data_IF_087657057959
#
_entry.id   IF_087657057959
#
_cell.length_a   1.000
_cell.length_b   1.000
_cell.length_c   1.000
_cell.angle_alpha   90.00
_cell.angle_beta   90.00
_cell.angle_gamma   90.00
#
_symmetry.space_group_name_H-M   'P 1'
#
loop_
_entity.id
_entity.type
_entity.pdbx_description
1 polymer ?
#
# COMPACT_ATOMS: atom_id res chain seq x y z
N UNK A 1 -30.49 11.76 25.13
CA UNK A 1 -29.50 10.76 24.47
C UNK A 1 -29.34 12.11 22.96
N UNK A 2 -29.69 13.05 22.81
CA UNK A 2 -29.47 13.80 21.88
C UNK A 2 -27.69 14.49 21.34
N UNK A 3 -27.04 14.59 22.59
CA UNK A 3 -26.07 15.41 22.59
C UNK A 3 -24.55 14.81 22.07
N UNK A 4 -24.63 13.54 22.18
CA UNK A 4 -23.38 12.68 21.78
C UNK A 4 -23.77 12.19 20.61
N UNK A 5 -24.65 12.05 19.68
CA UNK A 5 -25.13 12.31 18.64
C UNK A 5 -24.22 13.36 17.75
N UNK A 6 -24.36 14.16 18.60
CA UNK A 6 -23.54 16.19 17.68
C UNK A 6 -22.55 16.41 17.38
N UNK A 7 -21.58 15.41 18.57
CA UNK A 7 -20.22 15.55 18.94
C UNK A 7 -19.63 14.66 17.86
N UNK A 8 -20.73 12.91 17.80
CA UNK A 8 -19.03 12.32 16.93
C UNK A 8 -19.42 13.06 15.33
N UNK A 9 -20.47 13.55 14.82
CA UNK A 9 -21.06 13.81 13.60
C UNK A 9 -19.70 15.58 13.55
N UNK A 10 -19.65 15.94 14.11
CA UNK A 10 -18.64 17.19 13.74
C UNK A 10 -17.04 16.93 14.09
N UNK A 11 -16.38 15.53 14.75
CA UNK A 11 -15.63 15.22 14.45
C UNK A 11 -15.30 14.97 13.51
N UNK A 12 -16.32 13.23 12.71
CA UNK A 12 -16.11 13.41 11.46
C UNK A 12 -16.30 14.57 10.51
N UNK A 13 -16.64 15.70 10.84
CA UNK A 13 -16.55 16.74 9.76
C UNK A 13 -15.20 17.14 9.69
N UNK A 14 -14.61 16.84 10.94
CA UNK A 14 -13.18 17.43 10.70
C UNK A 14 -11.78 16.47 10.17
N UNK A 15 -12.17 15.26 10.05
CA UNK A 15 -11.19 13.96 9.45
C UNK A 15 -11.89 14.16 8.11
N UNK A 16 -13.22 14.43 7.52
CA UNK A 16 -13.66 14.44 6.30
C UNK A 16 -12.98 15.75 5.59
N UNK A 17 -12.87 16.98 6.16
CA UNK A 17 -12.17 18.16 5.75
C UNK A 17 -10.88 17.58 5.69
N UNK A 18 -9.68 17.46 6.21
CA UNK A 18 -8.43 16.88 6.35
C UNK A 18 -8.14 16.41 5.42
N UNK A 19 -8.87 14.90 5.15
CA UNK A 19 -8.87 14.10 4.28
C UNK A 19 -8.69 14.38 3.10
N UNK A 20 -9.96 15.72 2.70
CA UNK A 20 -10.04 15.89 1.06
C UNK A 20 -8.69 17.11 1.12
N UNK A 21 -8.33 17.26 2.01
CA UNK A 21 -6.71 18.47 2.05
C UNK A 21 -5.98 17.21 2.11
N UNK A 22 -5.48 16.53 2.56
CA UNK A 22 -4.54 15.16 2.63
C UNK A 22 -4.33 15.19 0.99
N UNK A 23 -5.40 14.50 0.80
CA UNK A 23 -5.76 14.05 -0.74
C UNK A 23 -5.47 15.04 -1.66
N UNK A 24 -5.63 16.30 -1.74
CA UNK A 24 -5.30 17.09 -2.56
C UNK A 24 -3.92 17.62 -2.40
N UNK A 25 -3.39 17.73 -1.41
CA UNK A 25 -1.93 18.61 -0.75
C UNK A 25 -1.18 18.03 -0.14
N UNK A 26 -1.69 16.79 0.52
CA UNK A 26 -0.72 16.00 1.61
C UNK A 26 -0.90 16.16 2.80
N UNK A 27 0.15 15.61 3.74
CA UNK A 27 -0.41 16.21 4.67
C UNK A 27 0.39 17.36 5.73
N UNK A 28 1.42 17.94 5.06
CA UNK A 28 1.67 19.27 5.54
C UNK A 28 0.88 20.43 5.15
N UNK A 29 -0.23 20.55 3.96
CA UNK A 29 -0.66 21.48 3.88
C UNK A 29 -1.98 21.28 5.01
N UNK A 30 -1.74 20.60 5.77
CA UNK A 30 -3.47 19.76 6.90
C UNK A 30 -3.01 20.57 8.09
N UNK A 31 -3.00 21.86 8.46
CA UNK A 31 -2.94 22.86 9.55
C UNK A 31 -4.32 23.12 10.06
N UNK A 32 -4.17 23.36 11.21
CA UNK A 32 -5.83 23.51 12.26
C UNK A 32 -6.45 24.54 11.15
N UNK A 33 -5.97 25.81 10.76
CA UNK A 33 -6.48 26.84 10.35
C UNK A 33 -7.49 26.48 9.11
N UNK A 34 -6.47 25.37 7.88
CA UNK A 34 -7.39 24.91 6.93
C UNK A 34 -7.99 24.25 7.02
N UNK A 35 -7.94 23.43 7.94
CA UNK A 35 -8.83 21.64 7.99
C UNK A 35 -10.02 22.70 9.03
N UNK A 36 -10.15 23.51 9.98
CA UNK A 36 -11.40 24.27 10.56
C UNK A 36 -11.87 24.96 9.61
N UNK A 37 -11.36 25.69 8.39
CA UNK A 37 -12.19 26.44 7.30
C UNK A 37 -13.18 25.43 6.41
N UNK A 38 -12.23 24.46 6.42
CA UNK A 38 -12.79 23.34 5.36
C UNK A 38 -14.15 22.75 5.90
N UNK A 39 -14.14 22.48 7.50
CA UNK A 39 -14.73 22.38 8.15
C UNK A 39 -16.45 23.04 8.25
N UNK A 40 -16.07 24.04 8.15
CA UNK A 40 -17.22 25.30 8.56
C UNK A 40 -17.12 25.76 9.68
N UNK A 41 -15.99 25.26 10.51
CA UNK A 41 -15.46 25.49 12.02
C UNK A 41 -14.82 26.73 12.32
N UNK A 42 -14.94 27.24 13.85
CA UNK A 42 -13.47 28.02 14.43
C UNK A 42 -12.55 27.05 15.03
N UNK A 43 -11.41 27.75 14.96
CA UNK A 43 -10.14 27.26 15.73
C UNK A 43 -10.49 26.56 16.81
N UNK A 44 -11.48 27.10 17.78
CA UNK A 44 -11.59 26.60 19.00
C UNK A 44 -12.82 25.48 19.16
N UNK A 45 -13.00 24.93 17.85
CA UNK A 45 -14.14 23.97 17.60
C UNK A 45 -13.28 22.85 17.72
N UNK A 46 -11.78 23.01 17.04
CA UNK A 46 -11.19 21.71 16.66
C UNK A 46 -10.87 20.66 18.18
N UNK A 47 -10.68 21.40 18.98
CA UNK A 47 -9.57 21.42 20.43
C UNK A 47 -11.33 21.03 21.33
N UNK A 48 -12.37 21.45 21.00
CA UNK A 48 -13.50 20.80 21.74
C UNK A 48 -13.65 19.19 21.40
N UNK A 49 -13.66 18.70 20.00
CA UNK A 49 -13.84 17.58 19.00
C UNK A 49 -12.90 16.35 19.02
N UNK A 50 -11.80 16.81 19.00
CA UNK A 50 -10.55 16.01 19.17
C UNK A 50 -9.06 16.73 19.84
N UNK A 51 -8.38 16.07 20.32
CA UNK A 51 -7.45 16.17 21.14
C UNK A 51 -6.44 17.21 20.91
N UNK A 52 -6.37 17.22 19.17
CA UNK A 52 -5.51 18.47 18.46
C UNK A 52 -5.56 17.88 17.03
N UNK A 53 -5.02 18.54 16.57
CA UNK A 53 -5.13 18.23 14.95
C UNK A 53 -4.21 16.90 14.61
N UNK A 54 -3.24 16.39 15.55
CA UNK A 54 -2.18 15.33 15.17
C UNK A 54 -3.24 13.74 15.15
N UNK A 55 -4.13 13.77 16.02
CA UNK A 55 -5.34 12.82 16.31
C UNK A 55 -6.01 13.21 15.05
N UNK A 56 -6.37 14.33 14.64
CA UNK A 56 -7.29 14.23 13.55
C UNK A 56 -6.90 13.71 12.67
N UNK A 57 -5.57 13.82 11.85
CA UNK A 57 -4.12 13.62 10.92
C UNK A 57 -4.24 12.34 11.19
N UNK A 58 -3.88 11.23 12.07
CA UNK A 58 -3.58 10.00 12.71
C UNK A 58 -4.85 9.08 11.99
N UNK A 59 -5.85 9.94 12.58
CA UNK A 59 -7.83 9.34 12.21
C UNK A 59 -7.27 9.06 10.59
N UNK A 60 -7.32 10.48 10.04
CA UNK A 60 -6.96 10.54 8.52
C UNK A 60 -6.61 9.41 7.58
N UNK A 61 -5.00 9.03 8.39
CA UNK A 61 -4.16 8.15 7.89
C UNK A 61 -4.43 6.51 8.31
N UNK A 62 -4.99 6.28 9.35
CA UNK A 62 -5.90 5.07 9.57
C UNK A 62 -6.82 5.02 8.50
N UNK A 63 -7.65 5.56 8.14
CA UNK A 63 -8.99 6.06 7.30
C UNK A 63 -8.15 5.15 5.80
N UNK A 64 -7.48 6.37 5.57
CA UNK A 64 -6.47 5.64 4.37
C UNK A 64 -5.98 4.90 3.81
N UNK A 65 -4.64 4.02 4.94
CA UNK A 65 -4.55 3.31 5.08
C UNK A 65 -4.84 2.02 5.04
N UNK A 66 -5.76 2.31 5.76
CA UNK A 66 -7.06 0.80 6.29
C UNK A 66 -7.75 0.33 4.82
N UNK A 67 -8.13 1.31 3.86
CA UNK A 67 -9.04 1.04 2.64
C UNK A 67 -7.91 -0.15 1.61
N UNK A 68 -6.78 0.81 1.74
CA UNK A 68 -5.64 0.31 0.57
C UNK A 68 -5.01 -1.52 1.45
N UNK A 69 -5.07 -1.35 2.89
CA UNK A 69 -4.58 -2.85 3.47
C UNK A 69 -5.86 -3.58 3.18
N UNK A 70 -7.44 -3.14 3.43
CA UNK A 70 -8.42 -3.89 2.73
C UNK A 70 -8.48 -4.72 1.58
N UNK A 71 -8.18 -3.86 0.52
CA UNK A 71 -8.11 -4.07 -0.71
C UNK A 71 -6.87 -4.83 -1.41
N UNK A 72 -5.95 -4.77 -0.63
CA UNK A 72 -4.50 -6.07 -0.90
C UNK A 72 -5.36 -7.10 -0.04
N UNK A 73 -5.52 -7.44 1.10
CA UNK A 73 -6.09 -8.45 2.00
C UNK A 73 -7.02 -8.93 1.23
N UNK A 74 -7.99 -8.08 0.42
CA UNK A 74 -9.33 -9.18 -0.14
C UNK A 74 -8.82 -9.51 -1.76
N UNK A 75 -8.18 -9.13 -2.37
CA UNK A 75 -7.02 -9.38 -3.35
C UNK A 75 -6.27 -11.08 -3.12
N UNK A 76 -5.69 -10.85 -2.46
CA UNK A 76 -4.41 -12.11 -1.56
C UNK A 76 -5.96 -13.24 -1.39
N UNK A 77 -7.05 -13.27 -0.78
CA UNK A 77 -7.84 -13.73 0.02
C UNK A 77 -8.71 -14.38 -1.77
N UNK A 78 -8.93 -13.54 -2.56
CA UNK A 78 -9.66 -13.86 -3.89
C UNK A 78 -8.98 -14.92 -4.65
N UNK A 79 -7.29 -15.23 -4.28
CA UNK A 79 -6.71 -15.84 -5.13
C UNK A 79 -7.53 -16.99 -5.19
N UNK A 80 -7.88 -18.05 -6.32
CA UNK A 80 -8.09 -19.02 -6.38
C UNK A 80 -7.40 -20.19 -5.99
N UNK A 81 -5.78 -20.12 -6.54
CA UNK A 81 -4.89 -21.00 -6.53
C UNK A 81 -4.49 -20.50 -4.76
N UNK A 82 -3.97 -21.54 -4.17
CA UNK A 82 -3.59 -21.91 -2.39
C UNK A 82 -1.94 -21.49 -2.92
N UNK A 83 -1.52 -21.29 -4.26
CA UNK A 83 0.42 -21.40 -3.85
C UNK A 83 0.36 -20.05 -3.91
N UNK A 84 1.85 -19.46 -3.41
CA UNK A 84 2.52 -18.55 -2.15
C UNK A 84 2.62 -17.59 -3.40
N UNK A 85 3.29 -18.26 -4.96
CA UNK A 85 3.75 -17.20 -5.82
C UNK A 85 2.21 -16.30 -6.40
N UNK A 86 1.54 -17.05 -7.02
CA UNK A 86 0.47 -16.22 -7.44
C UNK A 86 -0.47 -15.13 -6.21
N UNK A 87 -0.24 -15.88 -4.64
CA UNK A 87 -0.76 -14.45 -3.61
C UNK A 87 0.12 -13.45 -3.46
N UNK A 88 1.14 -13.53 -3.67
CA UNK A 88 2.35 -12.81 -3.42
C UNK A 88 2.08 -12.22 -4.93
N UNK A 89 1.88 -12.53 -6.00
CA UNK A 89 2.05 -11.45 -7.00
C UNK A 89 0.53 -10.96 -7.11
N UNK A 90 -0.77 -11.28 -6.36
CA UNK A 90 -2.14 -10.58 -6.48
C UNK A 90 -1.31 -9.17 -5.20
N UNK A 91 -0.75 -9.52 -3.93
CA UNK A 91 -0.12 -8.66 -3.00
C UNK A 91 0.46 -7.43 -3.37
N UNK A 92 1.30 -7.52 -4.77
CA UNK A 92 2.03 -6.72 -4.95
C UNK A 92 1.81 -5.71 -5.73
N UNK A 93 1.01 -6.25 -7.29
CA UNK A 93 0.37 -5.73 -8.32
C UNK A 93 -1.02 -4.79 -7.94
N UNK A 94 -1.60 -5.06 -6.26
CA UNK A 94 -2.68 -4.77 -6.34
C UNK A 94 -2.15 -3.59 -5.48
N UNK A 95 -1.41 -3.80 -4.80
CA UNK A 95 -0.40 -2.34 -3.90
C UNK A 95 0.10 -1.67 -4.52
N UNK A 96 0.93 -1.85 -5.41
CA UNK A 96 1.80 -0.85 -6.27
C UNK A 96 0.78 -0.44 -7.27
N UNK A 97 0.05 -1.33 -8.07
CA UNK A 97 -1.18 -0.49 -9.24
C UNK A 97 -2.08 0.61 -8.36
N UNK A 98 -2.82 0.37 -7.20
CA UNK A 98 -3.52 1.64 -6.26
C UNK A 98 -2.56 2.62 -6.24
N UNK A 99 -1.16 2.09 -5.38
CA UNK A 99 -0.57 3.16 -5.04
C UNK A 99 -0.06 4.12 -6.28
N UNK A 100 0.24 3.83 -7.24
CA UNK A 100 0.65 4.83 -8.40
C UNK A 100 -0.66 5.24 -9.48
N UNK A 101 -1.86 4.76 -9.18
CA UNK A 101 -3.45 5.41 -9.38
C UNK A 101 -3.45 6.72 -7.98
N UNK A 102 -3.51 6.30 -7.24
CA UNK A 102 -3.45 7.28 -5.61
C UNK A 102 -2.88 8.39 -5.84
N UNK A 103 -1.50 8.79 -6.24
CA UNK A 103 -1.06 9.69 -6.51
C UNK A 103 -0.37 10.39 -5.68
N UNK A 104 -0.87 11.47 -5.05
CA UNK A 104 -0.48 12.67 -4.35
C UNK A 104 -0.52 12.02 -2.62
N UNK A 105 -2.10 11.36 -2.47
CA UNK A 105 -2.22 10.65 -1.49
C UNK A 105 -1.32 9.20 -1.20
N UNK A 106 -1.06 8.70 -2.08
CA UNK A 106 -0.38 7.23 -2.18
C UNK A 106 1.16 7.73 -1.57
N UNK A 107 1.21 9.09 -2.44
CA UNK A 107 3.04 9.38 -1.85
C UNK A 107 2.63 9.94 -0.09
N UNK A 108 1.66 10.93 0.04
CA UNK A 108 1.38 11.00 1.57
C UNK A 108 1.51 9.95 2.86
N UNK A 109 0.58 8.87 2.27
CA UNK A 109 1.12 7.73 2.64
C UNK A 109 2.44 7.16 3.14
N UNK A 110 3.02 6.85 1.84
CA UNK A 110 3.96 6.29 1.50
C UNK A 110 5.58 7.02 2.23
N UNK A 111 5.47 8.20 1.70
CA UNK A 111 6.73 8.63 1.53
C UNK A 111 6.81 10.20 2.18
N UNK A 112 5.71 10.97 2.17
CA UNK A 112 5.30 12.12 2.53
C UNK A 112 6.40 12.37 4.30
N UNK A 113 7.16 13.48 4.75
CA UNK A 113 7.58 13.56 5.72
C UNK A 113 6.34 14.18 6.93
N UNK A 114 6.38 13.46 7.74
CA UNK A 114 5.44 13.89 8.62
C UNK A 114 5.38 14.21 10.26
N UNK A 115 4.79 14.55 10.94
CA UNK A 115 4.92 14.56 12.64
C UNK A 115 4.58 12.97 12.82
N UNK A 116 5.43 12.83 14.41
CA UNK A 116 5.48 11.29 14.83
C UNK A 116 4.39 10.55 14.78
N UNK A 117 2.90 10.94 15.31
CA UNK A 117 2.10 10.47 15.33
C UNK A 117 1.65 10.06 14.32
N UNK A 118 1.51 10.54 13.11
CA UNK A 118 1.63 9.85 12.03
C UNK A 118 2.41 9.06 11.49
N UNK A 119 3.88 9.34 11.84
CA UNK A 119 4.59 8.08 11.35
C UNK A 119 4.21 6.54 12.29
N UNK A 120 3.91 6.83 13.24
CA UNK A 120 3.73 6.26 14.42
C UNK A 120 2.51 4.98 13.66
N UNK A 121 1.76 5.11 13.23
CA UNK A 121 0.74 4.90 12.25
C UNK A 121 1.05 4.09 10.87
N UNK A 122 2.01 5.08 10.46
CA UNK A 122 2.54 4.65 9.25
C UNK A 122 3.35 3.14 9.69
N UNK A 123 3.96 3.16 10.60
CA UNK A 123 4.48 1.78 11.12
C UNK A 123 4.00 0.66 11.56
N UNK A 124 2.50 1.19 11.98
CA UNK A 124 1.75 -0.06 12.30
C UNK A 124 1.44 -0.69 11.40
N UNK A 125 0.77 0.25 9.78
CA UNK A 125 0.16 -0.44 8.70
C UNK A 125 1.34 -1.24 8.43
N UNK A 126 2.77 -0.32 8.13
CA UNK A 126 4.12 -1.54 7.80
C UNK A 126 4.01 -2.66 8.15
N UNK A 127 4.03 -2.64 9.30
CA UNK A 127 3.72 -3.94 10.49
C UNK A 127 2.62 -4.99 10.13
N UNK A 128 1.61 -4.90 9.19
CA UNK A 128 0.27 -5.36 8.90
C UNK A 128 0.70 -5.90 7.88
N UNK A 129 1.33 -5.30 6.65
CA UNK A 129 2.13 -5.90 5.79
C UNK A 129 3.06 -6.99 5.57
N UNK A 130 4.33 -6.49 6.70
CA UNK A 130 4.85 -7.34 6.89
C UNK A 130 4.33 -8.92 7.28
N UNK A 131 3.80 -8.85 8.69
CA UNK A 131 2.47 -10.02 8.58
C UNK A 131 1.61 -10.60 7.61
N UNK A 132 1.64 -9.98 6.48
CA UNK A 132 0.44 -10.25 5.43
C UNK A 132 1.69 -11.63 4.44
N UNK A 133 2.57 -10.48 4.31
CA UNK A 133 3.69 -11.36 3.38
C UNK A 133 4.72 -12.53 3.80
N UNK A 134 4.39 -12.49 5.91
CA UNK A 134 5.41 -13.47 6.01
C UNK A 134 4.56 -14.85 5.65
N UNK A 135 3.30 -14.42 6.41
CA UNK A 135 2.43 -15.66 6.26
C UNK A 135 2.90 -16.45 4.75
N UNK A 136 2.52 -15.67 3.86
CA UNK A 136 2.80 -15.97 2.02
C UNK A 136 4.42 -16.75 2.17
N UNK A 137 5.10 -16.24 2.67
CA UNK A 137 6.25 -16.71 2.46
C UNK A 137 6.58 -18.28 3.01
N UNK A 138 5.86 -18.16 4.42
CA UNK A 138 6.39 -19.39 5.16
C UNK A 138 5.22 -20.60 4.56
N UNK A 139 4.30 -19.89 3.98
CA UNK A 139 3.53 -21.14 3.12
C UNK A 139 4.09 -21.41 1.91
N UNK A 140 4.55 -20.81 0.95
CA UNK A 140 5.85 -20.93 -0.07
C UNK A 140 7.18 -21.49 0.32
N UNK A 141 7.29 -21.37 1.28
CA UNK A 141 9.04 -22.49 1.85
C UNK A 141 8.01 -23.55 2.26
N UNK A 142 6.96 -23.78 2.80
CA UNK A 142 6.15 -25.36 3.34
C UNK A 142 5.87 -26.19 2.40
N UNK A 143 5.48 -25.32 1.19
CA UNK A 143 4.81 -26.36 0.03
C UNK A 143 6.65 -26.38 -1.09
N UNK A 144 7.58 -25.77 -0.58
CA UNK A 144 8.53 -26.14 -1.55
C UNK A 144 8.44 -24.85 -2.79
N UNK A 145 7.93 -23.98 -2.75
CA UNK A 145 7.81 -22.76 -3.99
C UNK A 145 8.78 -21.89 -3.73
N UNK A 146 9.02 -21.93 -2.10
CA UNK A 146 10.38 -20.77 -1.94
C UNK A 146 11.18 -21.45 -1.56
N UNK A 147 12.88 -21.39 -1.83
CA UNK A 147 13.85 -22.12 -0.65
C UNK A 147 13.77 -21.65 0.50
N UNK A 148 14.15 -22.18 1.44
CA UNK A 148 14.34 -22.07 3.09
C UNK A 148 15.02 -20.83 3.29
N UNK A 149 14.16 -19.49 3.89
CA UNK A 149 14.28 -18.69 4.21
C UNK A 149 13.60 -18.10 5.80
N UNK A 150 14.58 -16.99 6.08
CA UNK A 150 14.02 -16.46 7.37
C UNK A 150 12.36 -15.66 6.54
N UNK A 151 11.33 -16.06 6.34
CA UNK A 151 10.08 -15.62 6.05
C UNK A 151 9.64 -14.05 6.74
N UNK A 152 9.67 -13.93 8.09
CA UNK A 152 9.95 -12.28 8.64
C UNK A 152 11.21 -11.52 8.27
N UNK A 153 12.03 -11.91 8.07
CA UNK A 153 13.23 -11.16 7.86
C UNK A 153 12.87 -10.81 5.99
N UNK A 154 12.09 -11.84 5.20
CA UNK A 154 12.30 -11.41 3.59
C UNK A 154 10.95 -10.71 3.73
N UNK A 155 9.94 -10.91 4.48
CA UNK A 155 8.59 -10.05 4.61
C UNK A 155 8.92 -8.79 4.74
N UNK A 156 10.10 -8.59 5.48
CA UNK A 156 10.34 -7.15 6.44
C UNK A 156 11.09 -6.46 4.72
N UNK A 157 11.60 -7.09 4.08
CA UNK A 157 12.65 -6.66 3.16
C UNK A 157 11.83 -6.48 1.95
N UNK A 158 10.96 -7.19 1.82
CA UNK A 158 9.84 -6.65 0.88
C UNK A 158 8.78 -4.88 1.05
N UNK A 159 8.76 -5.33 1.96
CA UNK A 159 8.04 -4.21 2.70
C UNK A 159 8.84 -2.86 2.09
N UNK A 160 10.15 -2.57 2.51
CA UNK A 160 11.31 -1.94 2.41
C UNK A 160 11.38 -1.76 0.73
N UNK A 161 11.36 -2.93 -0.03
CA UNK A 161 11.77 -2.46 -1.35
C UNK A 161 10.40 -2.29 -1.95
N UNK A 162 9.63 -2.83 -1.59
CA UNK A 162 8.56 -1.95 -2.56
C UNK A 162 7.94 -0.64 -2.21
N UNK A 163 8.22 -0.19 -1.11
CA UNK A 163 8.28 1.20 -0.52
C UNK A 163 9.10 2.18 -1.27
N UNK A 164 10.20 1.62 -1.25
CA UNK A 164 11.62 2.32 -1.91
C UNK A 164 11.08 2.57 -3.47
N UNK A 165 10.81 1.37 -4.53
CA UNK A 165 10.69 1.62 -5.27
C UNK A 165 9.41 2.16 -6.17
N UNK A 166 8.29 2.29 -5.13
CA UNK A 166 7.65 3.61 -5.40
C UNK A 166 7.59 4.79 -5.05
N UNK A 167 8.52 5.33 -4.07
CA UNK A 167 8.72 6.45 -3.84
C UNK A 167 8.83 7.48 -5.10
N UNK A 168 10.02 7.13 -5.60
CA UNK A 168 10.47 7.95 -6.86
C UNK A 168 9.53 8.03 -7.78
N UNK A 169 8.63 7.10 -8.18
CA UNK A 169 7.38 7.38 -9.05
C UNK A 169 6.64 8.06 -8.72
N UNK A 170 5.83 8.08 -7.31
CA UNK A 170 5.07 8.72 -6.63
C UNK A 170 5.62 10.24 -5.92
N UNK A 171 6.90 10.77 -6.16
CA UNK A 171 7.29 11.79 -5.59
C UNK A 171 7.03 13.05 -6.35
N UNK A 172 5.85 14.50 -5.46
CA UNK A 172 5.34 14.91 -6.10
C UNK A 172 6.59 16.35 -7.64
N UNK A 173 7.82 15.91 -7.31
CA UNK A 173 8.83 16.20 -8.39
C UNK A 173 9.44 15.94 -9.37
N UNK A 174 8.68 14.35 -9.63
CA UNK A 174 9.46 13.61 -10.86
C UNK A 174 8.58 14.14 -12.41
N UNK A 175 9.49 14.32 -13.12
CA UNK A 175 8.91 14.88 -14.36
C UNK A 175 8.77 13.52 -14.99
N UNK A 176 9.07 12.71 -14.85
CA UNK A 176 9.13 11.10 -15.49
C UNK A 176 8.06 10.31 -14.98
N UNK A 177 7.23 10.58 -15.74
CA UNK A 177 5.84 9.65 -15.30
C UNK A 177 6.48 8.50 -16.38
N UNK A 178 6.85 7.37 -15.50
CA UNK A 178 7.00 5.91 -16.06
C UNK A 178 5.64 5.01 -16.33
N UNK A 179 5.54 4.30 -17.28
CA UNK A 179 4.59 3.57 -17.68
C UNK A 179 4.38 2.95 -16.17
N UNK A 180 3.21 2.80 -16.08
CA UNK A 180 2.50 2.44 -14.33
C UNK A 180 2.70 1.13 -15.00
N UNK A 181 2.12 0.44 -15.72
CA UNK A 181 2.47 -0.98 -16.00
C UNK A 181 3.47 -1.48 -15.79
N UNK A 182 5.03 -0.96 -16.87
CA UNK A 182 6.24 -1.23 -16.57
C UNK A 182 6.68 -1.35 -14.90
N UNK A 183 6.17 -0.41 -14.19
CA UNK A 183 6.64 0.00 -12.91
C UNK A 183 6.26 -1.57 -11.68
N UNK A 184 5.06 -1.62 -11.99
CA UNK A 184 4.00 -2.82 -11.29
C UNK A 184 4.78 -4.04 -11.90
N UNK A 185 5.38 -4.20 -12.92
CA UNK A 185 5.92 -5.51 -13.57
C UNK A 185 7.67 -5.83 -13.43
N UNK A 186 8.38 -4.65 -12.85
CA UNK A 186 9.23 -4.25 -12.70
C UNK A 186 9.13 -4.73 -11.30
N UNK A 187 8.77 -3.97 -10.42
CA UNK A 187 8.47 -4.63 -8.48
C UNK A 187 8.20 -5.81 -8.28
N UNK A 188 7.18 -6.79 -9.59
CA UNK A 188 6.77 -8.10 -9.03
C UNK A 188 7.67 -8.85 -9.45
N UNK A 189 8.81 -8.76 -10.21
CA UNK A 189 9.83 -9.22 -11.05
C UNK A 189 10.86 -9.46 -9.81
N UNK A 190 10.77 -8.16 -9.25
CA UNK A 190 11.89 -8.07 -8.32
C UNK A 190 12.05 -8.71 -7.22
N UNK A 191 10.62 -8.83 -6.29
CA UNK A 191 10.37 -9.80 -5.41
C UNK A 191 10.05 -10.82 -5.72
N UNK A 192 9.74 -11.29 -6.93
CA UNK A 192 9.49 -13.02 -7.17
C UNK A 192 11.18 -13.60 -6.68
N UNK A 193 12.28 -12.56 -7.33
CA UNK A 193 13.21 -13.13 -7.75
C UNK A 193 14.09 -12.97 -5.72
N UNK A 194 13.55 -12.27 -5.64
CA UNK A 194 14.16 -11.74 -3.60
C UNK A 194 13.36 -13.07 -3.03
N UNK A 195 12.10 -13.67 -3.16
CA UNK A 195 11.65 -15.09 -2.23
C UNK A 195 12.50 -16.33 -2.98
N UNK A 196 12.96 -16.45 -4.16
CA UNK A 196 13.46 -17.32 -4.99
C UNK A 196 12.67 -18.19 -5.48
N UNK A 197 11.33 -17.56 -5.90
CA UNK A 197 10.22 -17.64 -6.50
C UNK A 197 11.36 -18.85 -8.15
N UNK A 198 10.55 -20.10 -7.98
CA UNK A 198 11.07 -20.38 -9.66
C UNK A 198 10.23 -20.32 -10.43
N UNK A 199 10.98 -19.16 -11.60
CA UNK A 199 10.58 -18.98 -13.05
C UNK A 199 10.49 -20.00 -13.89
N UNK A 200 9.52 -20.67 -14.38
CA UNK A 200 9.60 -21.83 -15.10
C UNK A 200 9.36 -20.71 -16.72
N UNK A 201 10.56 -21.04 -17.14
CA UNK A 201 10.35 -20.92 -18.40
C UNK A 201 9.33 -21.06 -19.17
N UNK A 202 8.69 -20.34 -20.34
CA UNK A 202 7.97 -20.42 -20.97
C UNK A 202 7.81 -21.74 -21.88
N UNK A 203 6.86 -22.94 -21.87
CA UNK A 203 7.36 -23.83 -22.13
C UNK A 203 7.57 -23.73 -23.51
N UNK A 204 8.79 -24.11 -24.33
CA UNK A 204 8.99 -24.17 -25.52
C UNK A 204 8.54 -25.56 -26.68
N UNK A 205 7.20 -24.93 -27.02
CA UNK A 205 6.93 -26.02 -27.85
C UNK A 205 7.08 -25.66 -29.03
N UNK A 206 8.76 -26.20 -29.21
CA UNK A 206 9.15 -26.28 -30.55
C UNK A 206 8.67 -27.59 -30.98
N UNK A 207 7.87 -27.99 -31.37
CA UNK A 207 7.82 -29.22 -32.78
C UNK A 207 8.22 -29.13 -33.36
N UNK A 208 9.79 -29.68 -33.30
CA UNK A 208 10.06 -30.33 -34.52
C UNK A 208 9.65 -31.57 -35.03
N UNK A 209 8.69 -30.78 -36.60
CA UNK A 209 7.96 -31.71 -37.49
C UNK A 209 9.26 -32.18 -38.12
N UNK A 210 10.15 -33.25 -38.05
CA UNK A 210 10.87 -34.05 -38.88
C UNK A 210 10.40 -34.07 -40.06
N UNK A 211 10.82 -33.65 -41.31
CA UNK A 211 10.48 -34.10 -42.24
C UNK A 211 11.85 -35.09 -42.47
N UNK A 212 11.73 -36.38 -42.81
CA UNK A 212 12.13 -37.84 -43.21
C UNK A 212 12.41 -37.38 -45.15
N UNK A 213 13.61 -36.76 -45.36
CA UNK A 213 13.52 -37.37 -47.25
C UNK A 213 13.92 -38.85 -47.29
N UNK A 214 12.63 -39.02 -48.10
CA UNK A 214 12.60 -40.67 -48.78
C UNK A 214 13.21 -40.06 -49.75
N UNK A 215 12.97 -41.82 -50.65
CA UNK A 215 14.06 -42.26 -51.27
C UNK A 215 14.53 -41.97 -52.80
#
# INVERSE_FOLDING_TARGET
MTFQRRGTGRREDLVEAATAIVRDSGFGAASVKAVTARAGMSTGLLYRYADGLDDVLAEVFRRCAGVEMAAVDQAVTAVASTDATSRLVALIETFADRALRGGRLAWALLAEPVDRIVDDERLIYRRGYVGILTEIVTDGVRSGEFPLQNARLTAAGLVGAIGEALAGPLAPVSAEHDDSDAVVEAITALCLRAVGARCEPPSSTHGLSGEEPGP
#
